data_IF_433706123047
#
_entry.id   IF_433706123047
#
_cell.length_a   1.000
_cell.length_b   1.000
_cell.length_c   1.000
_cell.angle_alpha   90.00
_cell.angle_beta   90.00
_cell.angle_gamma   90.00
#
_symmetry.space_group_name_H-M   'P 1'
#
loop_
_entity.id
_entity.type
_entity.pdbx_description
1 polymer ?
#
# COMPACT_ATOMS: atom_id res chain seq x y z
N UNK A 1 7.96 27.56 9.83
CA UNK A 1 8.25 26.39 9.22
C UNK A 1 7.69 26.13 7.60
N UNK A 2 8.37 26.42 7.04
CA UNK A 2 7.72 26.86 5.63
C UNK A 2 7.65 25.69 4.73
N UNK A 3 6.91 24.71 4.27
CA UNK A 3 6.76 24.23 3.05
C UNK A 3 6.19 24.71 1.72
N UNK A 4 6.92 24.75 0.51
CA UNK A 4 7.04 25.20 -0.56
C UNK A 4 6.60 24.60 -1.60
N UNK A 5 5.91 25.28 -2.46
CA UNK A 5 5.20 24.88 -3.92
C UNK A 5 5.06 23.63 -4.34
N UNK A 6 4.21 23.23 -4.65
CA UNK A 6 3.74 21.97 -5.10
C UNK A 6 2.44 20.63 -4.99
N UNK A 7 0.99 20.54 -4.77
CA UNK A 7 0.17 19.80 -4.77
C UNK A 7 0.05 19.07 -3.50
N UNK A 8 -0.68 19.88 -2.60
CA UNK A 8 -1.36 19.23 -1.38
C UNK A 8 -2.52 18.55 -1.22
N UNK A 9 -2.77 17.47 -2.12
CA UNK A 9 -4.02 16.52 -2.41
C UNK A 9 -2.87 14.70 -2.54
N UNK A 10 -2.38 14.80 -1.53
CA UNK A 10 -1.41 13.06 -1.09
C UNK A 10 -3.05 12.65 -0.36
N UNK A 11 -3.86 12.21 -1.75
CA UNK A 11 -5.02 11.20 -1.79
C UNK A 11 -4.22 9.90 -0.93
N UNK A 12 -4.50 9.68 0.20
CA UNK A 12 -3.69 8.70 0.94
C UNK A 12 -3.90 7.47 0.30
N UNK A 13 -2.89 6.78 -0.32
CA UNK A 13 -2.87 6.13 -1.23
C UNK A 13 -2.66 4.68 -0.54
N UNK A 14 -4.07 3.43 -0.33
CA UNK A 14 -3.49 2.66 0.47
C UNK A 14 -2.61 1.72 -0.08
N UNK A 15 -2.30 1.96 -1.25
CA UNK A 15 -1.95 0.83 -2.53
C UNK A 15 0.02 1.80 -2.52
N UNK A 16 0.21 2.99 -1.72
CA UNK A 16 1.52 3.30 -1.71
C UNK A 16 2.22 2.54 -0.58
N UNK A 17 2.46 1.17 -0.41
CA UNK A 17 2.60 0.15 0.66
C UNK A 17 4.02 0.48 1.17
N UNK A 18 5.25 1.70 0.23
CA UNK A 18 6.47 2.07 0.91
C UNK A 18 6.32 3.23 1.57
N UNK A 19 5.38 3.93 1.34
CA UNK A 19 5.12 4.69 1.93
C UNK A 19 6.51 6.11 0.95
N UNK A 20 6.65 5.82 -0.08
CA UNK A 20 7.60 7.12 -1.04
C UNK A 20 6.89 8.14 -1.67
N UNK A 21 5.70 8.02 -1.72
CA UNK A 21 4.62 9.24 -2.43
C UNK A 21 4.30 8.49 -3.58
N UNK A 22 4.25 7.79 -3.70
CA UNK A 22 3.86 7.13 -5.69
C UNK A 22 3.61 5.60 -5.51
N UNK A 23 2.13 5.29 -5.72
CA UNK A 23 2.03 3.61 -5.53
C UNK A 23 2.24 3.33 -6.85
N UNK A 24 3.61 2.67 -7.42
CA UNK A 24 4.14 1.69 -8.65
C UNK A 24 4.39 0.55 -7.87
N UNK A 25 5.50 -0.47 -9.05
CA UNK A 25 5.61 -1.76 -9.03
C UNK A 25 6.58 -2.12 -7.53
N UNK A 26 7.26 -1.49 -7.52
CA UNK A 26 7.85 -1.59 -6.10
C UNK A 26 6.89 -1.53 -4.15
N UNK A 27 5.66 -1.06 -4.95
CA UNK A 27 4.79 -1.70 -3.66
C UNK A 27 4.33 -2.26 -3.87
N UNK A 28 3.90 -3.31 -5.25
CA UNK A 28 3.52 -4.57 -5.16
C UNK A 28 4.82 -5.71 -4.42
N UNK A 29 6.08 -5.74 -4.92
CA UNK A 29 6.97 -6.09 -4.28
C UNK A 29 7.19 -6.27 -2.93
N UNK A 30 6.97 -5.08 -2.42
CA UNK A 30 7.30 -5.05 -1.47
C UNK A 30 5.67 -5.35 -0.44
N UNK A 31 4.34 -5.39 -0.88
CA UNK A 31 3.83 -5.96 -0.25
C UNK A 31 4.09 -7.54 -0.42
N UNK A 32 4.02 -8.07 -1.70
CA UNK A 32 4.34 -9.70 -1.87
C UNK A 32 5.75 -10.29 -0.93
N UNK A 33 6.52 -9.59 -1.07
CA UNK A 33 7.60 -9.96 0.15
C UNK A 33 7.21 -9.68 1.79
N UNK A 34 6.14 -8.99 2.08
CA UNK A 34 5.88 -8.49 3.55
C UNK A 34 4.65 -10.47 3.75
N UNK A 35 3.82 -10.12 2.80
CA UNK A 35 2.70 -11.49 2.50
C UNK A 35 3.40 -12.71 2.62
N UNK A 36 4.29 -12.94 1.73
CA UNK A 36 5.23 -14.27 1.69
C UNK A 36 5.87 -14.32 3.01
N UNK A 37 6.01 -13.72 3.98
CA UNK A 37 6.86 -13.51 5.42
C UNK A 37 6.07 -13.42 5.99
N UNK A 38 4.51 -13.66 6.04
CA UNK A 38 3.73 -13.64 6.93
C UNK A 38 4.00 -12.61 7.86
N UNK A 39 4.43 -11.01 7.64
CA UNK A 39 4.54 -10.34 7.85
C UNK A 39 3.07 -9.23 8.39
N UNK A 40 3.11 -8.56 9.56
CA UNK A 40 1.87 -8.07 10.15
C UNK A 40 1.48 -7.47 9.38
N UNK A 41 2.32 -5.99 8.80
CA UNK A 41 2.47 -5.43 7.57
C UNK A 41 1.22 -5.72 6.27
N UNK A 42 1.24 -7.13 6.12
CA UNK A 42 0.44 -7.54 5.04
C UNK A 42 -1.13 -8.19 5.20
N UNK A 43 -1.60 -7.82 6.49
CA UNK A 43 -2.84 -7.64 6.81
C UNK A 43 -3.42 -6.33 6.48
N UNK A 44 -3.93 -6.28 5.43
CA UNK A 44 -4.12 -5.28 4.49
C UNK A 44 -5.63 -4.59 5.15
N UNK A 45 -6.72 -5.72 5.48
CA UNK A 45 -7.79 -5.49 5.43
C UNK A 45 -7.94 -5.18 7.20
N UNK A 46 -7.22 -5.47 7.73
CA UNK A 46 -6.50 -5.84 8.89
C UNK A 46 -7.94 -6.31 10.26
N UNK A 47 -8.17 -7.98 9.23
CA UNK A 47 -8.83 -8.29 10.49
C UNK A 47 -7.96 -9.19 11.26
N UNK A 48 -6.71 -9.55 10.79
CA UNK A 48 -5.99 -9.87 11.85
C UNK A 48 -5.27 -11.67 11.39
N UNK A 49 -5.75 -11.68 10.25
CA UNK A 49 -5.27 -13.10 9.92
C UNK A 49 -4.91 -12.68 8.11
N UNK A 50 -3.71 -13.02 8.00
CA UNK A 50 -2.81 -12.66 6.85
C UNK A 50 -3.15 -13.90 5.61
N UNK A 51 -4.17 -13.31 4.87
CA UNK A 51 -4.74 -14.47 4.14
C UNK A 51 -4.47 -13.87 2.55
N UNK A 52 -5.80 -14.39 1.66
CA UNK A 52 -5.69 -14.56 0.44
C UNK A 52 -6.71 -13.76 -0.02
N UNK A 53 -7.24 -12.91 0.90
CA UNK A 53 -8.34 -11.75 1.03
C UNK A 53 -7.64 -10.31 1.49
N UNK A 54 -6.35 -10.18 2.03
CA UNK A 54 -5.02 -9.31 2.00
C UNK A 54 -5.23 -9.19 0.60
N UNK A 55 -4.31 -10.01 -0.06
CA UNK A 55 -3.89 -10.02 -1.83
C UNK A 55 -4.75 -9.69 -2.26
N UNK A 56 -5.80 -9.96 -2.36
CA UNK A 56 -7.07 -9.25 -3.37
C UNK A 56 -7.50 -7.73 -2.76
N UNK A 57 -7.57 -7.20 -1.68
CA UNK A 57 -7.96 -6.44 -1.38
C UNK A 57 -6.53 -5.31 -1.76
N UNK A 58 -5.55 -5.55 -1.45
CA UNK A 58 -4.42 -4.84 -2.19
C UNK A 58 -4.28 -4.69 -3.71
N UNK A 59 -4.66 -5.79 -4.49
CA UNK A 59 -4.74 -5.61 -5.69
C UNK A 59 -5.93 -4.40 -6.26
N UNK A 60 -6.73 -4.47 -5.38
CA UNK A 60 -8.11 -4.39 -5.77
C UNK A 60 -8.02 -2.28 -5.37
N UNK A 61 -7.36 -2.40 -4.39
CA UNK A 61 -6.61 -0.83 -4.00
C UNK A 61 -5.44 0.02 -5.06
N UNK A 62 -4.30 -1.05 -5.26
CA UNK A 62 -3.32 -0.44 -6.56
C UNK A 62 -3.70 -0.17 -7.72
N UNK A 63 -4.59 -1.47 -8.13
CA UNK A 63 -5.68 -0.88 -9.94
C UNK A 63 -6.90 -0.18 -9.77
N UNK A 64 -7.16 0.78 -8.96
CA UNK A 64 -8.13 1.47 -8.81
C UNK A 64 -7.43 3.09 -9.19
N UNK A 65 -6.16 3.31 -9.48
CA UNK A 65 -5.28 3.99 -9.29
C UNK A 65 -5.71 5.13 -8.32
N UNK A 66 -5.20 5.50 -6.95
CA UNK A 66 -5.02 6.81 -6.38
C UNK A 66 -3.95 7.20 -7.72
#
# INVERSE_FOLDING_TARGET
MRYSAGGVDAVFCLADFNSDGSADFFDYLNFVADFSAADPRADFNSDGVIDFFDYLDFVAAFSASC
#
